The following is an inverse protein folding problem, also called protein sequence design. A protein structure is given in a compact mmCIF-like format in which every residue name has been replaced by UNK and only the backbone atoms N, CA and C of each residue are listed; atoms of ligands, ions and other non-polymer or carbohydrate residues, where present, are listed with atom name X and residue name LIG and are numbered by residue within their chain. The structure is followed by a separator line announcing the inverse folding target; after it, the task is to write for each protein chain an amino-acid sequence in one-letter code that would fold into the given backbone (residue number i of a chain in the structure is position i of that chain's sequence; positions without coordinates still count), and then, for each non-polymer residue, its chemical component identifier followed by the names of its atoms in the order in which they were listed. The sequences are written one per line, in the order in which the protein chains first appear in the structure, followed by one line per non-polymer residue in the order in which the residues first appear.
data_IF_669854341824
#
_entry.id   IF_669854341824
#
_cell.length_a   1.000
_cell.length_b   1.000
_cell.length_c   1.000
_cell.angle_alpha   90.00
_cell.angle_beta   90.00
_cell.angle_gamma   90.00
#
_symmetry.space_group_name_H-M   'P 1'
#
loop_
_entity.id
_entity.type
_entity.pdbx_description
1 polymer ?
#
# COMPACT_ATOMS: atom_id res chain seq x y z
N UNK A 1 19.94 -9.65 -13.98
CA UNK A 1 18.63 -8.85 -13.41
C UNK A 1 18.42 -7.37 -13.69
N UNK A 2 17.53 -6.78 -14.10
CA UNK A 2 17.33 -5.33 -14.27
C UNK A 2 16.83 -4.80 -12.80
N UNK A 3 17.20 -4.47 -12.07
CA UNK A 3 16.49 -3.74 -10.72
C UNK A 3 15.53 -2.92 -11.16
N UNK A 4 14.26 -3.29 -11.33
CA UNK A 4 13.65 -2.27 -11.19
C UNK A 4 13.55 -0.72 -10.67
N UNK A 5 14.24 -0.39 -9.40
CA UNK A 5 15.06 0.42 -9.05
C UNK A 5 16.04 1.49 -10.26
N UNK A 6 16.21 0.61 -11.38
CA UNK A 6 17.08 1.00 -12.45
C UNK A 6 16.09 1.90 -13.33
N UNK A 7 14.54 1.47 -13.34
CA UNK A 7 13.68 1.76 -14.31
C UNK A 7 12.99 3.43 -13.41
N UNK A 8 13.05 3.49 -12.47
CA UNK A 8 12.60 4.81 -11.63
C UNK A 8 11.26 3.98 -10.71
N UNK A 9 11.03 2.71 -10.29
CA UNK A 9 10.33 2.30 -9.84
C UNK A 9 10.49 2.37 -8.60
N UNK A 10 9.61 2.85 -7.19
CA UNK A 10 9.43 3.05 -6.01
C UNK A 10 9.05 2.14 -5.47
N UNK A 11 9.58 1.35 -4.30
CA UNK A 11 8.94 0.01 -3.43
C UNK A 11 9.53 0.37 -2.32
N UNK A 12 8.70 1.18 -1.39
CA UNK A 12 9.39 1.02 0.06
C UNK A 12 8.36 0.75 1.32
N UNK A 13 8.51 1.45 2.27
CA UNK A 13 7.45 1.57 3.60
C UNK A 13 7.13 2.80 3.35
N UNK A 14 5.65 2.47 4.09
CA UNK A 14 4.98 4.29 4.33
C UNK A 14 6.03 4.70 5.10
N UNK A 15 6.85 4.68 6.06
CA UNK A 15 7.71 5.29 6.70
C UNK A 15 8.68 5.94 6.24
N UNK A 16 9.36 5.25 5.19
CA UNK A 16 10.30 6.31 4.30
C UNK A 16 9.82 6.46 2.87
N UNK A 17 8.91 6.46 2.70
CA UNK A 17 7.99 7.11 1.52
C UNK A 17 7.38 8.52 1.88
N UNK A 18 6.69 8.49 3.38
CA UNK A 18 6.88 10.29 3.92
C UNK A 18 7.63 10.91 3.63
N UNK A 19 8.64 10.47 4.11
CA UNK A 19 10.43 10.78 4.40
C UNK A 19 10.94 11.45 2.81
N UNK A 20 11.07 10.72 2.07
CA UNK A 20 11.31 10.51 1.21
C UNK A 20 10.72 10.61 -0.27
N UNK A 21 9.36 10.39 -0.13
CA UNK A 21 8.86 10.99 -1.34
C UNK A 21 7.12 11.87 -1.13
N UNK A 22 7.57 12.88 -0.06
CA UNK A 22 6.64 12.74 0.72
C UNK A 22 5.75 14.11 -0.26
N UNK A 23 6.10 14.96 -1.80
CA UNK A 23 5.39 15.30 -2.40
C UNK A 23 4.02 14.16 -3.18
N UNK A 24 4.73 12.92 -2.97
CA UNK A 24 4.08 12.06 -4.01
C UNK A 24 2.56 11.48 -2.81
N UNK A 25 3.14 11.24 -1.61
CA UNK A 25 2.64 10.99 -0.42
C UNK A 25 1.35 11.94 -0.31
N UNK A 26 1.89 12.95 -0.51
CA UNK A 26 1.09 14.39 0.46
C UNK A 26 -0.50 14.69 -0.82
N UNK A 27 0.05 13.91 -2.47
CA UNK A 27 -0.90 13.96 -3.27
C UNK A 27 -2.00 13.05 -2.91
N UNK A 28 -1.83 11.99 -2.93
CA UNK A 28 -2.69 10.75 -2.84
C UNK A 28 -3.17 10.09 -1.90
N UNK A 29 -2.24 10.11 -0.60
CA UNK A 29 -2.50 9.57 0.63
C UNK A 29 -4.28 10.38 1.28
N UNK A 30 -5.27 9.25 1.58
CA UNK A 30 -6.36 10.07 1.70
C UNK A 30 -7.04 11.34 1.16
N UNK A 31 -6.81 11.50 0.33
CA UNK A 31 -6.80 12.79 -0.57
C UNK A 31 -8.52 12.50 -1.34
N UNK A 32 -8.67 11.42 -1.88
CA UNK A 32 -9.88 11.39 -3.07
C UNK A 32 -10.61 9.80 -3.06
N UNK A 33 -9.40 8.70 -2.62
CA UNK A 33 -9.51 7.55 -2.86
C UNK A 33 -10.61 7.14 -1.30
N UNK A 34 -9.84 7.18 -0.68
CA UNK A 34 -10.31 6.66 0.69
C UNK A 34 -9.99 8.32 1.88
N UNK A 35 -10.89 8.92 1.65
CA UNK A 35 -10.77 10.07 2.83
C UNK A 35 -10.99 9.97 4.17
N UNK A 36 -10.26 10.78 4.93
CA UNK A 36 -11.09 10.72 6.47
C UNK A 36 -12.23 10.81 6.60
N UNK A 37 -12.66 12.04 6.22
CA UNK A 37 -14.38 11.88 6.61
C UNK A 37 -14.81 10.87 5.57
N UNK A 38 -14.71 9.93 5.23
CA UNK A 38 -16.02 9.08 4.68
C UNK A 38 -16.58 8.03 5.61
N UNK A 39 -15.55 7.21 6.41
CA UNK A 39 -16.28 7.31 7.25
C UNK A 39 -15.77 6.65 8.52
N UNK A 40 -16.21 6.30 10.18
CA UNK A 40 -15.62 6.37 11.39
C UNK A 40 -14.33 5.63 11.17
N UNK A 41 -14.27 4.15 10.38
CA UNK A 41 -12.68 4.00 10.26
C UNK A 41 -11.90 4.19 9.88
N UNK A 42 -12.01 4.92 8.22
CA UNK A 42 -11.47 5.35 7.60
C UNK A 42 -10.60 6.32 8.60
N UNK A 43 -12.07 7.72 9.30
CA UNK A 43 -11.06 9.11 10.02
C UNK A 43 -10.45 8.14 11.37
N UNK A 44 -10.63 6.78 12.01
CA UNK A 44 -10.02 6.21 12.75
C UNK A 44 -8.37 6.02 12.07
N UNK A 45 -8.36 5.29 10.94
CA UNK A 45 -7.65 4.76 9.96
C UNK A 45 -6.67 6.18 10.24
N UNK A 46 -6.74 7.26 9.08
CA UNK A 46 -6.31 8.26 8.83
C UNK A 46 -5.33 9.13 10.19
N UNK A 47 -6.24 8.94 11.27
CA UNK A 47 -5.65 9.45 12.79
C UNK A 47 -4.31 8.98 13.63
N UNK A 48 -4.67 7.13 13.07
CA UNK A 48 -3.34 6.49 14.30
C UNK A 48 -2.60 5.37 13.27
N UNK A 49 -2.75 5.68 11.92
CA UNK A 49 -1.96 4.49 10.73
C UNK A 49 -0.72 4.94 11.11
N UNK A 50 -0.13 3.27 10.89
CA UNK A 50 1.09 3.26 11.06
C UNK A 50 1.73 2.00 10.33
N UNK A 51 2.93 2.49 9.47
CA UNK A 51 3.42 1.29 8.34
C UNK A 51 2.97 1.15 7.06
N UNK A 52 3.46 0.26 6.41
CA UNK A 52 2.63 -0.24 5.37
C UNK A 52 3.06 0.10 3.88
N UNK A 53 2.83 0.04 2.82
CA UNK A 53 3.49 -0.32 1.37
C UNK A 53 3.46 1.01 0.83
N UNK A 54 4.47 1.52 0.09
CA UNK A 54 4.63 2.42 -1.21
C UNK A 54 4.77 1.84 -2.14
N UNK A 55 4.50 1.89 -3.59
CA UNK A 55 4.36 1.41 -4.67
C UNK A 55 4.25 3.01 -6.00
N UNK A 56 5.71 3.41 -6.41
CA UNK A 56 5.40 3.93 -7.83
C UNK A 56 5.90 3.22 -8.71
N UNK A 57 5.02 3.81 -9.90
CA UNK A 57 5.52 3.21 -11.21
C UNK A 57 5.37 3.92 -11.96
N UNK A 58 6.85 4.64 -12.69
CA UNK A 58 6.44 5.60 -13.44
C UNK A 58 6.13 5.19 -14.73
N UNK A 59 5.77 6.27 -15.93
CA UNK A 59 5.26 6.01 -17.40
C UNK A 59 6.11 4.76 -18.07
N UNK A 60 4.93 3.97 -19.08
CA UNK A 60 5.13 3.09 -19.47
C UNK A 60 6.22 2.40 -19.10
N UNK A 61 6.28 1.94 -18.06
CA UNK A 61 7.18 0.98 -17.17
C UNK A 61 6.32 -0.20 -16.73
N UNK A 62 7.16 -1.68 -17.03
CA UNK A 62 6.66 -2.98 -16.56
C UNK A 62 7.33 -3.62 -15.39
N UNK A 63 6.54 -3.76 -14.49
CA UNK A 63 7.20 -4.62 -13.66
C UNK A 63 7.21 -6.13 -13.73
N UNK A 64 8.35 -6.94 -14.25
CA UNK A 64 8.04 -7.94 -14.54
C UNK A 64 7.84 -9.27 -13.79
N UNK A 65 8.53 -9.20 -12.58
CA UNK A 65 7.77 -10.08 -11.40
C UNK A 65 7.32 -9.55 -10.54
N UNK A 66 5.98 -9.82 -9.93
CA UNK A 66 5.28 -9.86 -8.93
C UNK A 66 5.80 -8.74 -7.75
N UNK A 67 5.65 -7.58 -7.49
CA UNK A 67 6.19 -7.34 -5.98
C UNK A 67 5.15 -7.80 -4.88
N UNK A 68 6.04 -7.76 -3.83
CA UNK A 68 4.98 -8.67 -2.72
C UNK A 68 5.23 -7.93 -1.69
N UNK A 69 4.84 -7.90 -0.74
CA UNK A 69 4.41 -7.77 0.64
C UNK A 69 4.25 -8.09 2.08
N UNK A 70 4.55 -8.20 2.51
CA UNK A 70 3.77 -9.27 3.54
C UNK A 70 4.14 -8.90 5.05
N UNK A 71 3.13 -8.62 5.47
CA UNK A 71 2.95 -8.24 6.79
C UNK A 71 2.56 -9.12 7.56
N UNK A 72 3.63 -9.03 8.72
CA UNK A 72 3.32 -10.34 9.87
C UNK A 72 3.53 -9.46 11.35
N UNK A 73 1.57 -9.89 11.72
CA UNK A 73 1.24 -10.10 12.71
C UNK A 73 1.75 -10.48 13.91
N UNK A 74 3.01 -10.20 15.13
CA UNK A 74 3.83 -10.54 15.54
C UNK A 74 3.44 -10.41 17.77
N UNK A 75 1.81 -9.61 17.69
CA UNK A 75 1.62 -9.06 18.80
C UNK A 75 0.18 -9.33 19.19
N UNK A 76 -0.38 -9.71 20.50
CA UNK A 76 -1.58 -9.99 21.30
C UNK A 76 -1.99 -8.29 21.37
N UNK A 77 -3.58 -8.17 21.21
CA UNK A 77 -3.95 -7.16 21.24
C UNK A 77 -3.68 -5.73 20.00
N UNK A 78 -2.96 -6.13 19.73
CA UNK A 78 -2.79 -4.86 18.39
C UNK A 78 -3.37 -4.72 17.48
N UNK A 79 -3.86 -3.30 17.40
CA UNK A 79 -4.90 -3.00 16.10
C UNK A 79 -3.27 -2.75 14.88
N UNK A 80 -4.03 -3.47 13.68
CA UNK A 80 -3.10 -2.87 12.53
C UNK A 80 -4.17 -2.30 11.71
N UNK A 81 -3.57 -1.19 11.31
CA UNK A 81 -3.51 0.13 10.78
C UNK A 81 -2.42 0.49 9.41
N UNK A 82 -2.21 -0.88 8.67
CA UNK A 82 -1.01 -0.75 7.67
C UNK A 82 -1.76 -0.10 6.61
N UNK A 83 -1.28 0.83 5.71
CA UNK A 83 -1.53 1.89 4.49
C UNK A 83 -0.89 0.95 2.96
N UNK A 84 -1.59 0.42 2.11
CA UNK A 84 -0.94 0.10 0.64
C UNK A 84 -1.23 1.56 -0.28
N UNK A 85 0.01 2.18 -0.73
CA UNK A 85 -0.49 3.47 -1.68
C UNK A 85 0.55 2.90 -2.76
N UNK A 86 -0.32 2.83 -4.11
CA UNK A 86 0.01 2.22 -5.26
C UNK A 86 -0.36 3.52 -6.25
N UNK A 87 0.71 3.77 -7.03
CA UNK A 87 0.87 4.86 -8.10
C UNK A 87 0.97 4.35 -9.48
N UNK A 88 -0.06 4.06 -10.26
CA UNK A 88 0.54 3.47 -11.69
C UNK A 88 0.23 4.54 -12.50
N UNK A 89 1.44 5.30 -12.98
CA UNK A 89 0.99 6.55 -14.16
C UNK A 89 1.11 5.65 -16.02
N UNK A 90 1.03 6.57 -16.85
CA UNK A 90 0.33 6.22 -17.88
C UNK A 90 1.21 5.37 -18.26
N UNK A 91 0.27 4.04 -18.77
CA UNK A 91 1.15 2.97 -19.74
C UNK A 91 1.67 1.88 -18.65
N UNK A 92 1.76 1.93 -17.64
CA UNK A 92 2.58 1.18 -17.00
C UNK A 92 2.02 0.33 -16.13
N UNK A 93 2.71 -0.67 -15.63
CA UNK A 93 1.87 -2.58 -15.32
C UNK A 93 2.49 -2.79 -13.87
N UNK A 94 1.93 -3.55 -13.06
CA UNK A 94 2.67 -4.14 -11.76
C UNK A 94 1.56 -5.00 -11.30
N UNK A 95 1.98 -6.03 -10.75
CA UNK A 95 1.42 -6.77 -10.19
C UNK A 95 1.87 -6.72 -8.70
N UNK A 96 0.92 -6.47 -8.00
CA UNK A 96 1.14 -6.45 -6.33
C UNK A 96 0.48 -7.29 -5.71
N UNK A 97 1.35 -8.03 -4.81
CA UNK A 97 0.62 -9.14 -4.21
C UNK A 97 0.96 -8.89 -2.47
N UNK A 98 -0.07 -8.57 -1.81
CA UNK A 98 -0.55 -8.39 -0.09
C UNK A 98 -0.67 -9.63 0.75
N UNK A 99 0.52 -10.39 1.40
CA UNK A 99 0.26 -10.84 2.24
C UNK A 99 -0.49 -10.52 3.87
N UNK A 100 -1.14 -11.21 4.51
CA UNK A 100 -1.27 -11.41 5.80
C UNK A 100 -1.67 -13.07 6.26
N UNK A 101 -0.84 -13.02 7.55
CA UNK A 101 -1.23 -14.64 8.71
C UNK A 101 -0.88 -14.17 9.69
N UNK A 102 -2.31 -14.57 10.65
CA UNK A 102 -2.48 -14.21 11.70
C UNK A 102 -2.44 -15.95 12.95
N UNK A 103 -2.18 -15.64 14.08
CA UNK A 103 -2.22 -16.71 14.96
C UNK A 103 -4.23 -16.55 15.32
N UNK A 104 -4.42 -17.37 15.36
CA UNK A 104 -6.26 -17.66 16.23
C UNK A 104 -5.75 -16.90 17.27
N UNK A 105 -6.40 -15.93 18.05
CA UNK A 105 -5.87 -15.03 19.06
C UNK A 105 -7.55 -15.22 20.04
N UNK A 106 -7.54 -15.48 21.01
CA UNK A 106 -8.89 -15.62 21.96
C UNK A 106 -9.20 -14.31 22.48
N UNK A 107 -8.92 -13.20 22.20
CA UNK A 107 -9.63 -11.63 22.19
C UNK A 107 -10.03 -11.20 20.76
N UNK A 108 -10.83 -9.97 20.98
CA UNK A 108 -11.06 -9.55 19.53
C UNK A 108 -9.79 -8.73 19.53
N UNK A 109 -9.15 -8.66 18.48
CA UNK A 109 -8.30 -7.71 17.86
C UNK A 109 -9.09 -7.15 16.23
N UNK A 110 -8.92 -5.43 16.23
CA UNK A 110 -8.74 -4.68 15.03
C UNK A 110 -7.88 -4.83 13.84
N UNK A 111 -7.80 -5.48 12.96
CA UNK A 111 -7.37 -4.93 11.30
C UNK A 111 -8.50 -4.15 10.56
N UNK A 112 -7.93 -3.07 10.52
CA UNK A 112 -8.58 -1.62 9.70
C UNK A 112 -7.27 -1.27 8.68
N UNK A 113 -6.84 -1.92 7.79
CA UNK A 113 -6.00 -1.76 6.76
C UNK A 113 -6.85 -0.66 5.54
N UNK A 114 -6.05 0.61 5.20
CA UNK A 114 -6.19 1.16 3.93
C UNK A 114 -5.49 0.46 2.81
N UNK A 115 -5.96 0.73 1.66
CA UNK A 115 -5.47 0.47 0.47
C UNK A 115 -6.12 1.44 -0.38
N UNK A 116 -5.16 2.05 -1.30
CA UNK A 116 -5.56 3.15 -2.15
C UNK A 116 -4.51 3.14 -3.47
N UNK A 117 -5.03 2.73 -4.67
CA UNK A 117 -4.36 2.45 -5.85
C UNK A 117 -5.01 3.31 -6.76
N UNK A 118 -4.11 4.17 -7.79
CA UNK A 118 -4.18 5.56 -8.62
C UNK A 118 -3.64 4.60 -9.69
N UNK A 119 -4.21 4.43 -10.90
CA UNK A 119 -4.42 3.95 -12.21
C UNK A 119 -4.77 4.98 -12.92
N UNK A 120 -3.65 5.45 -14.02
CA UNK A 120 -3.56 6.53 -14.90
C UNK A 120 -4.03 5.67 -16.11
N UNK A 121 -3.87 6.29 -16.91
CA UNK A 121 -4.41 6.09 -18.39
C UNK A 121 -3.45 4.77 -19.32
N UNK A 122 -4.43 3.94 -19.75
CA UNK A 122 -3.71 2.94 -20.37
C UNK A 122 -2.59 1.58 -19.09
N UNK A 123 -2.84 2.38 -17.64
CA UNK A 123 -1.88 1.70 -17.07
C UNK A 123 -2.90 0.12 -16.58
N UNK A 124 -2.06 -0.99 -15.99
CA UNK A 124 -2.66 -2.05 -15.34
C UNK A 124 -2.42 -2.06 -14.36
N UNK A 125 -3.17 -1.93 -13.14
CA UNK A 125 -2.27 -2.70 -11.57
C UNK A 125 -3.34 -4.15 -11.58
N UNK A 126 -2.36 -5.26 -11.48
CA UNK A 126 -2.63 -6.29 -10.66
C UNK A 126 -2.73 -6.51 -9.08
N UNK A 127 -3.75 -6.00 -8.42
CA UNK A 127 -3.81 -6.22 -6.46
C UNK A 127 -4.52 -8.01 -6.04
N UNK A 128 -3.15 -8.44 -5.96
CA UNK A 128 -3.70 -9.82 -5.45
C UNK A 128 -3.59 -9.74 -3.45
N UNK A 129 -4.63 -10.00 -2.51
CA UNK A 129 -4.35 -10.25 -1.58
C UNK A 129 -4.63 -11.99 -0.94
N UNK A 130 -4.01 -11.75 -0.13
CA UNK A 130 -4.09 -13.23 0.72
C UNK A 130 -4.42 -13.00 2.29
N UNK A 131 -5.15 -13.74 2.70
CA UNK A 131 -5.07 -13.83 4.06
C UNK A 131 -5.68 -14.94 4.69
N UNK A 132 -4.98 -15.15 5.88
CA UNK A 132 -5.26 -16.57 6.23
C UNK A 132 -5.04 -16.70 8.04
#
# INVERSE_FOLDING_TARGET
EERWEEKGVIFCNMDEAVQEHEELVREHFMTKCVPPSDNKFAALHGAIWSGGSFVYIPENTTVDMPVQAYFRMNSEGMGQFEHTLIIAEEGSEVHYIEGCSAPKYSKFNLHCGGVEVFVDEDAHVQYSTVQN
#
